data_IF_136544430451
#
_entry.id   IF_136544430451
#
_cell.length_a   1.000
_cell.length_b   1.000
_cell.length_c   1.000
_cell.angle_alpha   90.00
_cell.angle_beta   90.00
_cell.angle_gamma   90.00
#
_symmetry.space_group_name_H-M   'P 1'
#
loop_
_entity.id
_entity.type
_entity.pdbx_description
1 polymer ?
#
# COMPACT_ATOMS: atom_id res chain seq x y z
N UNK A 1 5.43 -23.64 2.26
CA UNK A 1 4.43 -22.73 2.43
C UNK A 1 4.29 -21.36 2.16
N UNK A 2 2.60 -21.11 2.45
CA UNK A 2 2.62 -19.40 2.07
C UNK A 2 3.65 -18.42 3.13
N UNK A 3 3.37 -17.61 2.66
CA UNK A 3 3.56 -16.33 3.64
C UNK A 3 2.45 -15.92 4.40
N UNK A 4 1.16 -16.16 4.14
CA UNK A 4 -0.08 -16.12 4.70
C UNK A 4 -0.35 -17.12 5.46
N UNK A 5 -1.44 -17.14 6.37
CA UNK A 5 -2.20 -18.46 6.84
C UNK A 5 -3.55 -18.90 5.82
N UNK A 6 -3.38 -19.71 5.08
CA UNK A 6 -4.08 -20.45 4.17
C UNK A 6 -5.77 -21.05 4.75
N UNK A 7 -5.91 -20.48 5.82
CA UNK A 7 -7.00 -20.70 6.67
C UNK A 7 -7.55 -19.70 6.27
N UNK A 8 -6.75 -18.61 6.78
CA UNK A 8 -7.79 -17.24 7.03
C UNK A 8 -7.77 -16.24 5.40
N UNK A 9 -6.53 -16.76 4.57
CA UNK A 9 -7.20 -16.35 3.03
C UNK A 9 -8.47 -17.12 2.49
N UNK A 10 -8.37 -18.77 3.13
CA UNK A 10 -9.74 -19.72 2.19
C UNK A 10 -10.68 -19.23 2.84
N UNK A 11 -10.66 -18.54 4.09
CA UNK A 11 -12.21 -17.81 4.56
C UNK A 11 -12.50 -16.22 4.07
N UNK A 12 -11.35 -15.90 3.73
CA UNK A 12 -11.30 -14.55 2.99
C UNK A 12 -12.31 -14.64 1.03
N UNK A 13 -11.24 -15.61 0.97
CA UNK A 13 -11.77 -15.99 -0.62
C UNK A 13 -13.41 -16.75 -0.89
N UNK A 14 -13.59 -17.05 0.57
CA UNK A 14 -15.08 -18.28 0.12
C UNK A 14 -15.77 -16.63 0.80
N UNK A 15 -15.56 -15.70 1.58
CA UNK A 15 -16.56 -14.57 1.61
C UNK A 15 -16.78 -13.73 0.70
N UNK A 16 -15.78 -13.41 -0.04
CA UNK A 16 -15.54 -12.92 -1.21
C UNK A 16 -16.14 -13.53 -2.39
N UNK A 17 -15.88 -14.16 -3.04
CA UNK A 17 -16.82 -14.69 -3.91
C UNK A 17 -18.27 -15.47 -3.68
N UNK A 18 -19.12 -15.56 -2.59
CA UNK A 18 -20.19 -15.64 -2.11
C UNK A 18 -20.69 -14.51 -2.40
N UNK A 19 -20.01 -12.77 -1.74
CA UNK A 19 -20.54 -12.04 -2.00
C UNK A 19 -20.69 -11.21 -3.34
N UNK A 20 -19.17 -11.29 -4.35
CA UNK A 20 -19.16 -11.00 -5.68
C UNK A 20 -20.38 -11.82 -6.68
N UNK A 21 -20.47 -12.79 -6.62
CA UNK A 21 -22.02 -13.57 -6.91
C UNK A 21 -23.23 -13.07 -6.86
N UNK A 22 -23.30 -12.23 -5.84
CA UNK A 22 -24.34 -11.98 -5.13
C UNK A 22 -24.29 -10.13 -6.10
N UNK A 23 -23.65 -9.68 -5.87
CA UNK A 23 -23.29 -8.08 -6.30
C UNK A 23 -23.57 -8.09 -8.19
N UNK A 24 -22.93 -9.43 -8.57
CA UNK A 24 -23.56 -9.64 -10.48
C UNK A 24 -24.56 -10.10 -10.53
N UNK A 25 -25.60 -10.93 -9.90
CA UNK A 25 -26.48 -10.39 -10.09
C UNK A 25 -27.24 -9.94 -9.56
N UNK A 26 -27.23 -8.76 -9.06
CA UNK A 26 -27.67 -7.26 -8.60
C UNK A 26 -27.08 -6.29 -9.78
N UNK A 27 -26.47 -6.77 -10.92
CA UNK A 27 -25.63 -5.98 -11.59
C UNK A 27 -26.72 -4.58 -12.30
N UNK A 28 -27.73 -4.97 -12.57
CA UNK A 28 -28.99 -4.27 -13.35
C UNK A 28 -29.58 -3.12 -12.07
N UNK A 29 -29.90 -3.46 -11.17
CA UNK A 29 -29.90 -2.96 -9.77
C UNK A 29 -29.15 -2.30 -9.75
N UNK A 30 -27.96 -1.93 -9.73
CA UNK A 30 -26.28 -1.25 -9.04
C UNK A 30 -26.19 -0.36 -10.55
N UNK A 31 -26.54 -0.82 -12.07
CA UNK A 31 -26.31 0.28 -12.69
C UNK A 31 -27.56 1.55 -12.59
N UNK A 32 -28.62 0.82 -12.15
CA UNK A 32 -29.49 1.90 -11.98
C UNK A 32 -29.38 2.43 -11.02
N UNK A 33 -28.91 2.10 -9.66
CA UNK A 33 -28.79 2.99 -8.69
C UNK A 33 -27.40 4.17 -8.72
N UNK A 34 -26.51 3.57 -9.45
CA UNK A 34 -25.66 4.88 -10.12
C UNK A 34 -25.83 6.04 -10.82
N UNK A 35 -27.36 5.30 -11.67
CA UNK A 35 -27.63 6.52 -12.46
C UNK A 35 -28.44 7.49 -11.69
N UNK A 36 -29.11 6.97 -10.26
CA UNK A 36 -29.97 7.69 -9.17
C UNK A 36 -29.19 8.55 -8.52
N UNK A 37 -27.87 8.11 -8.40
CA UNK A 37 -26.69 8.99 -7.51
C UNK A 37 -25.97 9.96 -8.44
N UNK A 38 -26.07 9.45 -9.72
CA UNK A 38 -25.60 10.33 -10.84
C UNK A 38 -26.17 11.53 -11.80
N UNK A 39 -25.86 11.68 -12.84
CA UNK A 39 -27.06 12.47 -13.91
C UNK A 39 -27.97 12.26 -13.39
N UNK A 40 -28.82 11.18 -13.85
CA UNK A 40 -29.62 10.46 -14.07
C UNK A 40 -29.41 9.70 -15.69
N UNK A 41 -30.87 8.83 -16.22
CA UNK A 41 -30.98 8.63 -17.33
C UNK A 41 -31.09 6.97 -17.25
N UNK A 42 -31.36 5.97 -18.64
CA UNK A 42 -31.10 4.87 -19.16
C UNK A 42 -29.98 4.55 -18.72
N UNK A 43 -29.40 3.60 -17.85
CA UNK A 43 -28.06 2.70 -17.65
C UNK A 43 -28.28 1.56 -17.94
N UNK A 44 -26.66 0.80 -18.52
CA UNK A 44 -26.94 -0.36 -18.53
C UNK A 44 -25.38 -1.31 -17.47
N UNK A 45 -25.21 -2.08 -17.16
CA UNK A 45 -24.05 -2.72 -16.85
C UNK A 45 -23.39 -3.24 -18.16
N UNK A 46 -22.03 -2.58 -18.29
CA UNK A 46 -21.04 -3.28 -19.23
C UNK A 46 -20.39 -4.11 -18.89
N UNK A 47 -19.46 -4.46 -18.04
CA UNK A 47 -18.08 -4.99 -17.46
C UNK A 47 -18.18 -5.28 -15.96
N UNK A 48 -17.44 -6.13 -15.29
CA UNK A 48 -17.05 -5.87 -14.36
C UNK A 48 -15.14 -6.01 -14.26
N UNK A 49 -14.72 -5.52 -13.38
CA UNK A 49 -13.18 -5.85 -12.94
C UNK A 49 -13.05 -6.12 -11.26
N UNK A 50 -11.92 -6.45 -11.71
CA UNK A 50 -11.76 -7.26 -9.99
C UNK A 50 -10.14 -7.19 -9.54
N UNK A 51 -9.88 -6.23 -8.70
CA UNK A 51 -8.49 -5.79 -7.87
C UNK A 51 -8.46 -6.86 -6.61
N UNK A 52 -7.30 -7.11 -5.88
CA UNK A 52 -6.71 -7.60 -4.76
C UNK A 52 -8.20 -7.28 -3.94
N UNK A 53 -8.29 -6.14 -3.54
CA UNK A 53 -9.48 -5.66 -2.65
C UNK A 53 -10.72 -4.76 -3.09
N UNK A 54 -10.68 -5.04 -4.21
CA UNK A 54 -11.74 -3.99 -4.93
C UNK A 54 -12.65 -4.64 -5.76
N UNK A 55 -13.94 -4.60 -5.88
CA UNK A 55 -15.02 -5.25 -6.95
C UNK A 55 -14.97 -3.92 -7.74
N UNK A 56 -15.31 -3.55 -9.00
CA UNK A 56 -16.00 -2.80 -9.63
C UNK A 56 -16.63 -3.32 -10.87
N UNK A 57 -18.19 -2.62 -10.91
CA UNK A 57 -18.88 -2.67 -12.18
C UNK A 57 -19.00 -1.33 -13.21
N UNK A 58 -18.49 -1.39 -14.06
CA UNK A 58 -18.66 -0.18 -15.12
C UNK A 58 -20.13 -0.02 -15.97
N UNK A 59 -20.50 1.34 -15.55
CA UNK A 59 -21.79 1.33 -16.11
C UNK A 59 -21.76 2.59 -17.30
N UNK A 60 -22.84 2.25 -18.12
CA UNK A 60 -22.65 2.77 -19.32
C UNK A 60 -24.45 3.60 -19.29
N UNK A 61 -24.04 5.29 -20.22
CA UNK A 61 -25.25 5.44 -20.34
C UNK A 61 -25.85 6.30 -21.77
N UNK A 62 -27.11 5.84 -22.20
CA UNK A 62 -27.50 6.06 -23.51
C UNK A 62 -27.76 7.26 -24.05
N UNK A 63 -27.44 8.43 -23.32
CA UNK A 63 -27.13 10.14 -23.56
C UNK A 63 -26.06 10.68 -23.74
N UNK A 64 -24.52 9.71 -24.61
CA UNK A 64 -23.49 10.19 -24.56
C UNK A 64 -22.69 10.92 -23.71
N UNK A 65 -23.14 10.32 -22.29
CA UNK A 65 -22.36 11.03 -21.43
C UNK A 65 -21.28 9.49 -20.89
N UNK A 66 -19.73 10.14 -20.31
CA UNK A 66 -18.93 9.40 -19.87
C UNK A 66 -19.18 8.23 -19.14
N UNK A 67 -18.80 7.19 -19.23
CA UNK A 67 -18.57 5.76 -18.50
C UNK A 67 -18.60 5.75 -17.15
N UNK A 68 -19.66 5.67 -15.75
CA UNK A 68 -19.21 5.73 -14.67
C UNK A 68 -18.73 4.07 -14.18
N UNK A 69 -18.14 3.94 -12.90
CA UNK A 69 -17.71 2.69 -12.58
C UNK A 69 -17.72 3.00 -10.71
N UNK A 70 -18.36 1.96 -10.43
CA UNK A 70 -19.00 2.09 -8.86
C UNK A 70 -17.99 0.81 -8.49
N UNK A 71 -17.60 0.80 -7.30
CA UNK A 71 -16.27 0.07 -6.73
C UNK A 71 -16.72 -0.12 -4.83
N UNK A 72 -16.88 -1.39 -5.40
CA UNK A 72 -16.75 -2.00 -3.73
C UNK A 72 -15.54 -2.47 -2.85
N UNK A 73 -14.82 -2.42 -1.70
CA UNK A 73 -14.28 -2.75 -1.00
C UNK A 73 -15.00 -4.54 -0.61
N UNK A 74 -14.27 -5.47 -1.04
CA UNK A 74 -14.93 -6.39 -0.52
C UNK A 74 -15.00 -7.57 0.69
N UNK A 75 -15.99 -8.17 1.18
CA UNK A 75 -15.56 -8.60 2.66
C UNK A 75 -14.63 -9.63 2.16
N UNK A 76 -14.13 -10.20 3.34
CA UNK A 76 -12.46 -11.30 3.46
C UNK A 76 -11.64 -10.86 2.68
N UNK A 77 -11.65 -9.97 2.10
CA UNK A 77 -10.08 -8.99 1.55
C UNK A 77 -10.01 -7.68 2.21
N UNK A 78 -10.85 -7.24 2.44
CA UNK A 78 -11.14 -6.22 3.36
C UNK A 78 -11.87 -5.91 4.73
N UNK A 79 -10.86 -5.43 5.90
CA UNK A 79 -11.54 -5.55 7.01
C UNK A 79 -12.47 -4.22 7.41
N UNK A 80 -11.74 -3.31 7.26
CA UNK A 80 -12.18 -2.01 7.96
C UNK A 80 -12.85 -0.86 6.73
N UNK A 81 -13.93 -1.86 5.78
CA UNK A 81 -14.55 -1.48 4.52
C UNK A 81 -14.79 0.49 4.44
N UNK A 82 -15.99 0.52 5.49
CA UNK A 82 -16.96 2.24 5.73
C UNK A 82 -15.49 2.82 6.42
N UNK A 83 -14.47 2.43 7.04
CA UNK A 83 -13.64 3.55 6.95
C UNK A 83 -12.90 3.94 6.00
N UNK A 84 -12.41 2.83 5.33
CA UNK A 84 -11.59 2.96 4.10
C UNK A 84 -12.25 3.57 2.80
N UNK A 85 -13.19 3.74 2.39
CA UNK A 85 -13.78 4.48 1.56
C UNK A 85 -13.86 6.15 2.02
N UNK A 86 -14.45 6.01 3.46
CA UNK A 86 -14.52 7.67 3.71
C UNK A 86 -12.54 8.08 3.74
N UNK A 87 -12.07 7.25 4.08
CA UNK A 87 -10.54 7.68 4.50
C UNK A 87 -10.09 7.91 2.79
N UNK A 88 -10.71 7.36 1.96
CA UNK A 88 -9.93 7.55 0.40
C UNK A 88 -10.91 8.67 -0.17
N UNK A 89 -12.35 8.97 0.24
CA UNK A 89 -12.71 9.57 -0.43
C UNK A 89 -12.38 11.18 0.19
N UNK A 90 -11.88 11.46 1.23
CA UNK A 90 -11.17 12.54 2.04
C UNK A 90 -10.00 13.25 0.87
N UNK A 91 -8.89 11.55 0.79
CA UNK A 91 -7.93 12.00 -0.41
C UNK A 91 -8.44 12.38 -1.39
N UNK A 92 -8.96 11.64 -2.14
CA UNK A 92 -9.73 11.97 -3.54
C UNK A 92 -10.12 13.44 -3.35
N UNK A 93 -11.17 14.05 -2.29
CA UNK A 93 -11.25 15.75 -2.32
C UNK A 93 -10.52 16.33 -2.38
N UNK A 94 -9.25 16.43 -1.23
CA UNK A 94 -8.06 16.80 -0.78
C UNK A 94 -7.16 17.27 -2.36
N UNK A 95 -7.01 16.03 -2.73
CA UNK A 95 -6.32 16.33 -4.21
C UNK A 95 -6.34 16.87 -5.28
N UNK A 96 -8.07 16.87 -5.57
CA UNK A 96 -8.77 17.70 -6.26
C UNK A 96 -8.78 19.22 -6.00
N UNK A 97 -8.70 19.31 -4.96
CA UNK A 97 -8.58 20.71 -4.47
C UNK A 97 -7.39 21.36 -4.02
N UNK A 98 -6.41 20.30 -3.54
CA UNK A 98 -5.34 21.37 -3.85
C UNK A 98 -4.07 21.02 -4.70
N UNK A 99 -4.42 20.14 -5.66
CA UNK A 99 -3.07 19.39 -6.71
C UNK A 99 -4.02 19.59 -8.13
N UNK A 100 -2.81 19.60 -9.25
CA UNK A 100 -3.18 19.72 -10.25
C UNK A 100 -3.19 17.82 -11.21
N UNK A 101 -3.08 17.01 -10.24
CA UNK A 101 -2.78 15.46 -10.09
C UNK A 101 -3.58 15.22 -10.73
N UNK A 102 -4.09 14.67 -11.90
CA UNK A 102 -5.26 13.75 -12.71
C UNK A 102 -5.87 12.71 -11.71
N UNK A 103 -7.29 13.19 -11.41
CA UNK A 103 -7.88 12.09 -10.88
C UNK A 103 -9.40 11.86 -11.41
N UNK A 104 -9.71 10.57 -11.27
CA UNK A 104 -11.17 10.29 -11.74
C UNK A 104 -12.21 10.88 -11.11
N UNK A 105 -13.20 12.53 -11.36
CA UNK A 105 -13.95 12.87 -10.70
C UNK A 105 -15.57 11.87 -10.10
N UNK A 106 -14.72 12.28 -8.93
CA UNK A 106 -16.15 11.72 -7.90
C UNK A 106 -17.52 12.34 -8.57
N UNK A 107 -18.27 11.14 -8.68
CA UNK A 107 -19.74 11.74 -8.64
C UNK A 107 -20.71 11.35 -7.75
N UNK A 108 -20.14 10.39 -6.74
CA UNK A 108 -21.18 10.13 -5.43
C UNK A 108 -20.17 8.86 -4.73
N UNK A 109 -20.33 8.49 -3.26
CA UNK A 109 -20.06 7.56 -2.77
C UNK A 109 -21.24 7.50 -1.35
N UNK A 110 -21.16 6.45 -0.42
CA UNK A 110 -21.53 6.18 0.94
C UNK A 110 -21.36 4.58 1.29
N UNK A 111 -21.84 5.07 2.35
CA UNK A 111 -21.64 4.04 3.48
C UNK A 111 -22.42 2.48 3.60
N UNK A 112 -21.63 1.40 3.94
CA UNK A 112 -22.57 0.36 3.46
C UNK A 112 -24.29 0.37 4.00
N UNK A 113 -24.52 1.34 4.97
CA UNK A 113 -25.78 1.65 5.09
C UNK A 113 -26.63 1.98 3.85
N UNK A 114 -25.99 3.03 2.84
CA UNK A 114 -26.16 3.49 1.62
C UNK A 114 -26.48 3.12 0.55
N UNK A 115 -26.06 1.85 0.27
CA UNK A 115 -25.57 0.50 -0.09
C UNK A 115 -26.84 -0.03 -0.76
N UNK A 116 -27.28 -0.44 -2.06
CA UNK A 116 -28.27 -1.09 -2.67
C UNK A 116 -27.67 -2.63 -2.11
N UNK A 117 -28.92 -3.39 -1.58
CA UNK A 117 -28.52 -4.43 -0.64
C UNK A 117 -27.89 -4.62 0.91
N UNK A 118 -27.20 -3.61 1.21
CA UNK A 118 -25.97 -3.93 2.42
C UNK A 118 -24.69 -4.26 1.59
N UNK A 119 -24.59 -4.42 0.61
CA UNK A 119 -23.41 -5.17 -0.16
C UNK A 119 -22.13 -3.92 0.34
N UNK A 120 -22.38 -3.04 0.64
CA UNK A 120 -20.95 -2.39 1.44
C UNK A 120 -20.68 -0.97 1.10
N UNK A 121 -19.71 -0.32 1.45
CA UNK A 121 -19.44 1.25 1.42
C UNK A 121 -19.23 1.50 -0.26
N UNK A 122 -18.95 2.35 -0.96
CA UNK A 122 -18.88 2.41 -2.37
C UNK A 122 -18.60 3.72 -2.82
N UNK A 123 -17.82 3.74 -3.59
CA UNK A 123 -17.18 5.05 -4.90
C UNK A 123 -17.78 4.58 -6.21
N UNK A 124 -18.38 6.07 -5.98
CA UNK A 124 -18.79 6.01 -7.73
C UNK A 124 -17.96 7.15 -8.75
N UNK A 125 -17.22 6.72 -9.52
CA UNK A 125 -16.43 8.20 -10.18
C UNK A 125 -16.73 7.95 -11.85
N UNK A 126 -15.87 8.96 -12.39
CA UNK A 126 -16.12 8.77 -13.82
C UNK A 126 -14.81 7.26 -13.95
N UNK A 127 -15.39 6.96 -15.60
CA UNK A 127 -14.65 5.69 -15.65
C UNK A 127 -13.41 6.63 -16.44
N UNK A 128 -12.00 5.73 -15.85
CA UNK A 128 -10.77 6.53 -16.78
C UNK A 128 -10.24 6.11 -18.02
N UNK A 129 -10.23 6.76 -18.81
CA UNK A 129 -9.94 6.55 -20.00
C UNK A 129 -8.14 6.40 -20.45
N UNK A 130 -7.86 5.23 -20.82
CA UNK A 130 -6.27 5.20 -21.24
C UNK A 130 -6.12 3.58 -20.92
N UNK A 131 -4.12 3.71 -21.00
CA UNK A 131 -4.08 1.72 -20.26
C UNK A 131 -2.95 2.29 -19.28
N UNK A 132 -2.91 1.34 -18.47
CA UNK A 132 -2.21 1.10 -17.33
C UNK A 132 -0.69 1.68 -17.71
N UNK A 133 0.19 2.83 -17.10
CA UNK A 133 1.54 2.69 -17.40
C UNK A 133 2.29 1.82 -17.14
N UNK A 134 2.04 0.68 -16.14
CA UNK A 134 2.74 -0.80 -16.39
C UNK A 134 2.78 -1.41 -17.39
N UNK A 135 2.11 -2.03 -17.85
CA UNK A 135 1.83 -2.09 -19.70
C UNK A 135 2.27 -1.60 -20.34
N UNK A 136 2.74 -0.41 -20.73
CA UNK A 136 3.50 -0.42 -21.55
C UNK A 136 4.82 -0.32 -21.08
N UNK A 137 5.28 -0.03 -19.60
CA UNK A 137 6.89 -0.55 -19.28
C UNK A 137 7.23 -1.91 -18.71
N UNK A 138 6.19 -2.35 -18.68
CA UNK A 138 6.92 -4.05 -18.63
C UNK A 138 7.18 -5.03 -19.84
N UNK A 139 8.18 -5.75 -19.43
CA UNK A 139 8.91 -6.69 -20.57
C UNK A 139 7.55 -7.83 -21.35
N UNK A 140 7.54 -7.26 -22.22
CA UNK A 140 6.66 -8.42 -23.47
C UNK A 140 6.98 -9.72 -23.23
N UNK A 141 8.17 -9.90 -22.97
CA UNK A 141 9.16 -11.12 -22.56
C UNK A 141 7.88 -12.10 -21.84
N UNK A 142 7.69 -11.98 -20.32
CA UNK A 142 7.29 -12.26 -19.21
C UNK A 142 6.46 -11.76 -19.27
N UNK A 143 5.10 -12.59 -19.76
CA UNK A 143 3.82 -12.13 -19.51
C UNK A 143 3.34 -12.57 -18.23
N UNK A 144 3.76 -13.10 -17.18
CA UNK A 144 3.20 -14.40 -16.01
C UNK A 144 3.67 -12.68 -14.69
N UNK A 145 5.11 -12.29 -14.78
CA UNK A 145 5.70 -11.37 -14.24
C UNK A 145 5.55 -9.39 -14.60
N UNK A 146 5.18 -9.05 -13.93
CA UNK A 146 5.85 -7.57 -13.88
C UNK A 146 7.54 -7.67 -14.03
N UNK A 147 8.19 -7.13 -15.10
CA UNK A 147 9.60 -7.28 -14.87
C UNK A 147 9.21 -5.64 -15.78
N UNK A 148 10.04 -4.37 -15.52
CA UNK A 148 10.56 -3.40 -15.91
C UNK A 148 11.19 -4.32 -17.79
N UNK A 149 11.04 -3.60 -18.58
CA UNK A 149 11.73 -3.59 -20.20
C UNK A 149 12.97 -3.05 -19.75
N UNK A 150 14.00 -4.67 -19.99
CA UNK A 150 15.53 -3.63 -19.64
C UNK A 150 16.08 -2.81 -21.21
N UNK A 151 14.80 -3.59 -22.41
CA UNK A 151 15.15 -2.75 -23.83
C UNK A 151 14.09 -1.57 -23.94
N UNK A 152 13.83 -1.05 -22.38
CA UNK A 152 12.88 -0.18 -22.92
C UNK A 152 13.27 1.32 -23.46
N UNK A 153 12.55 2.25 -24.75
CA UNK A 153 13.18 3.29 -24.80
C UNK A 153 13.70 4.05 -24.02
N UNK A 154 14.38 4.74 -23.65
CA UNK A 154 14.99 6.02 -22.83
C UNK A 154 14.08 7.15 -22.73
N UNK A 155 14.03 7.45 -24.09
CA UNK A 155 12.94 8.80 -23.60
C UNK A 155 11.35 8.14 -23.05
N UNK A 156 11.17 7.38 -23.56
CA UNK A 156 9.58 6.70 -22.61
C UNK A 156 9.56 6.89 -21.70
N UNK A 157 10.25 5.96 -21.03
CA UNK A 157 10.86 5.84 -19.42
C UNK A 157 11.67 7.26 -18.78
N UNK A 158 12.06 8.15 -19.25
CA UNK A 158 12.61 9.33 -19.04
C UNK A 158 11.08 10.22 -18.38
N UNK A 159 10.14 10.20 -19.55
CA UNK A 159 9.15 10.62 -19.99
C UNK A 159 8.19 10.48 -18.78
N UNK A 160 7.66 9.15 -18.64
CA UNK A 160 7.16 8.08 -17.39
C UNK A 160 7.67 8.69 -15.97
N UNK A 161 8.77 8.36 -15.84
CA UNK A 161 9.57 9.26 -14.46
C UNK A 161 9.42 10.73 -14.24
N UNK A 162 9.38 11.40 -15.10
CA UNK A 162 9.09 12.84 -15.06
C UNK A 162 8.16 13.64 -14.94
N UNK A 163 7.08 12.24 -15.23
CA UNK A 163 5.13 12.93 -14.92
C UNK A 163 5.04 12.30 -13.60
N UNK A 164 5.30 10.96 -12.96
CA UNK A 164 5.76 10.65 -11.45
C UNK A 164 6.29 11.21 -10.40
N UNK A 165 7.89 12.18 -11.16
CA UNK A 165 8.35 12.91 -10.14
C UNK A 165 7.26 14.50 -9.97
N UNK A 166 6.39 14.68 -10.94
CA UNK A 166 5.48 16.00 -10.49
C UNK A 166 4.50 15.62 -9.49
N UNK A 167 4.08 14.14 -10.09
CA UNK A 167 3.16 13.81 -8.78
C UNK A 167 3.16 13.51 -7.84
N UNK A 168 4.83 12.90 -7.32
CA UNK A 168 5.20 12.83 -5.97
C UNK A 168 5.64 14.39 -5.46
N UNK A 169 6.46 15.27 -6.34
CA UNK A 169 6.73 16.14 -5.47
C UNK A 169 5.64 17.06 -4.84
N UNK A 170 4.04 17.50 -6.13
CA UNK A 170 3.07 18.05 -5.74
C UNK A 170 2.26 17.38 -3.86
N UNK A 171 2.83 16.14 -4.06
CA UNK A 171 2.15 15.57 -2.86
C UNK A 171 2.68 15.69 -1.86
N UNK A 172 4.24 16.39 -2.01
CA UNK A 172 5.13 16.06 -0.94
C UNK A 172 5.44 17.70 -0.13
N UNK A 173 4.79 18.35 -1.00
CA UNK A 173 4.22 19.92 -0.66
C UNK A 173 3.76 19.99 0.50
N UNK A 174 2.36 19.50 0.48
CA UNK A 174 1.75 19.40 2.06
C UNK A 174 2.15 18.79 3.37
N UNK A 175 2.36 19.67 4.76
CA UNK A 175 2.40 19.30 5.90
C UNK A 175 1.39 19.06 6.53
N UNK A 176 1.42 18.26 7.49
CA UNK A 176 0.43 17.53 8.33
C UNK A 176 0.96 17.89 9.82
N UNK A 177 0.11 17.75 11.22
CA UNK A 177 0.25 18.09 12.55
C UNK A 177 0.95 16.87 13.07
N UNK A 178 0.10 15.42 12.34
CA UNK A 178 0.45 14.53 13.11
C UNK A 178 0.33 13.25 11.42
N UNK A 179 0.19 11.95 12.13
CA UNK A 179 0.27 11.27 11.28
C UNK A 179 -0.85 10.06 11.44
N UNK A 180 -1.87 10.30 10.16
CA UNK A 180 -3.13 9.76 10.72
C UNK A 180 -3.57 9.66 9.32
N UNK A 181 -5.15 9.51 9.58
CA UNK A 181 -6.08 9.61 7.57
C UNK A 181 -6.66 11.46 7.98
N UNK A 182 -6.61 12.09 6.84
CA UNK A 182 -7.35 13.48 6.94
C UNK A 182 -8.95 13.04 6.61
N UNK A 183 -9.17 14.26 7.05
CA UNK A 183 -10.82 14.68 6.99
C UNK A 183 -10.66 16.73 6.81
N UNK A 184 -12.08 16.33 5.67
CA UNK A 184 -12.46 17.56 5.62
C UNK A 184 -13.62 18.11 7.07
N UNK A 185 -13.57 19.38 7.72
CA UNK A 185 -14.63 19.88 8.44
C UNK A 185 -15.51 20.46 7.58
N UNK A 186 -16.71 20.19 7.15
CA UNK A 186 -17.56 20.72 5.99
C UNK A 186 -18.28 22.17 6.49
N UNK A 187 -18.33 22.35 7.91
CA UNK A 187 -18.54 23.70 8.15
C UNK A 187 -17.52 24.66 8.36
N UNK A 188 -16.28 24.67 8.91
CA UNK A 188 -14.82 25.47 8.63
C UNK A 188 -14.15 25.45 7.21
N UNK A 189 -14.78 24.47 6.37
CA UNK A 189 -14.13 24.42 5.31
C UNK A 189 -12.23 24.22 5.67
N UNK A 190 -11.95 23.12 6.85
CA UNK A 190 -10.39 22.89 6.82
C UNK A 190 -10.43 21.81 7.08
N UNK A 191 -8.66 21.17 5.93
CA UNK A 191 -8.37 20.39 6.14
C UNK A 191 -7.50 19.90 7.44
N UNK A 192 -7.98 18.05 8.65
CA UNK A 192 -7.40 17.99 9.74
C UNK A 192 -6.96 16.69 9.84
N UNK A 193 -6.28 16.05 10.38
CA UNK A 193 -5.93 14.45 10.68
C UNK A 193 -6.76 14.54 12.25
N UNK A 194 -7.68 14.09 11.61
CA UNK A 194 -8.39 13.88 13.25
C UNK A 194 -8.36 12.26 13.37
N UNK A 195 -8.19 11.21 12.62
CA UNK A 195 -8.42 9.95 12.48
C UNK A 195 -7.02 8.68 12.69
N UNK A 196 -7.02 7.74 13.43
CA UNK A 196 -6.21 6.66 12.92
C UNK A 196 -5.42 6.59 11.45
N UNK A 197 -3.96 6.05 11.29
CA UNK A 197 -4.00 5.63 10.03
C UNK A 197 -4.38 4.63 10.10
N UNK A 198 -4.97 4.24 8.70
CA UNK A 198 -5.41 2.84 8.26
C UNK A 198 -4.71 2.39 6.61
N UNK A 199 -3.40 1.58 7.48
CA UNK A 199 -2.68 1.16 5.90
C UNK A 199 -3.34 0.14 5.65
N UNK A 200 -2.16 -0.19 4.27
CA UNK A 200 -1.76 -1.62 3.73
C UNK A 200 -1.93 -2.68 4.52
N UNK A 201 -0.58 -2.60 5.50
CA UNK A 201 -0.65 -3.41 5.94
C UNK A 201 -1.14 -4.08 7.08
N UNK A 202 -2.17 -2.92 7.44
CA UNK A 202 -2.98 -3.66 8.81
C UNK A 202 -4.22 -4.18 7.92
N UNK A 203 -4.14 -4.24 7.04
CA UNK A 203 -5.55 -4.91 6.04
C UNK A 203 -4.97 -6.19 5.90
N UNK A 204 -4.00 -6.42 5.32
CA UNK A 204 -3.55 -7.12 5.57
C UNK A 204 -3.17 -8.26 6.66
N UNK A 205 -2.16 -7.95 7.39
CA UNK A 205 -2.27 -8.61 8.86
C UNK A 205 -3.84 -9.24 9.25
N UNK A 206 -5.03 -8.40 9.10
CA UNK A 206 -6.27 -8.38 9.04
C UNK A 206 -7.08 -9.23 8.81
N UNK A 207 -6.73 -9.95 7.28
CA UNK A 207 -7.29 -10.40 6.40
C UNK A 207 -6.68 -12.29 6.47
N UNK A 208 -5.28 -11.92 6.22
CA UNK A 208 -4.66 -13.06 6.26
C UNK A 208 -3.47 -13.61 7.49
N UNK A 209 -3.61 -13.15 8.04
CA UNK A 209 -2.71 -13.80 9.52
C UNK A 209 -3.23 -13.56 10.65
N UNK A 210 -4.58 -13.40 10.67
CA UNK A 210 -5.32 -14.08 11.93
C UNK A 210 -4.85 -12.71 13.28
N UNK A 211 -4.67 -11.59 12.83
CA UNK A 211 -4.00 -10.18 13.65
C UNK A 211 -5.42 -10.25 14.31
N UNK A 212 -5.17 -9.70 15.77
CA UNK A 212 -6.03 -9.05 16.84
C UNK A 212 -6.62 -7.97 16.39
N UNK A 213 -7.50 -7.49 15.36
CA UNK A 213 -8.06 -6.46 14.84
C UNK A 213 -7.84 -5.22 15.92
N UNK A 214 -8.31 -5.91 17.42
CA UNK A 214 -8.26 -4.92 18.71
C UNK A 214 -6.71 -4.48 18.73
N UNK A 215 -6.43 -5.09 18.87
CA UNK A 215 -4.73 -4.37 19.10
C UNK A 215 -4.42 -3.09 18.08
N UNK A 216 -5.17 -3.23 17.06
CA UNK A 216 -4.17 -1.88 15.99
C UNK A 216 -4.83 -0.50 16.68
N UNK A 217 -3.69 0.37 16.29
CA UNK A 217 -4.04 1.98 16.83
C UNK A 217 -5.51 2.43 16.70
N UNK A 218 -6.09 3.35 17.49
CA UNK A 218 -7.22 3.61 17.50
C UNK A 218 -7.41 5.13 17.29
N UNK A 219 -6.23 6.11 17.44
CA UNK A 219 -5.89 7.22 16.67
C UNK A 219 -4.87 7.88 16.24
N UNK A 220 -4.71 9.11 15.84
CA UNK A 220 -3.32 9.72 15.24
C UNK A 220 -2.14 9.55 16.03
N UNK A 221 -0.96 9.54 15.44
CA UNK A 221 0.41 9.68 16.26
C UNK A 221 1.04 11.31 15.74
N UNK A 222 1.62 11.54 16.82
CA UNK A 222 2.41 12.96 16.79
C UNK A 222 3.70 12.77 17.14
N UNK A 223 4.58 11.61 16.84
CA UNK A 223 5.93 11.36 16.86
C UNK A 223 6.41 10.07 15.79
N UNK A 224 6.88 10.00 14.97
CA UNK A 224 7.50 9.27 13.85
C UNK A 224 8.20 7.90 14.56
N UNK A 225 8.49 8.26 15.85
CA UNK A 225 9.54 7.30 16.86
C UNK A 225 8.43 6.22 17.87
N UNK A 226 7.31 6.80 17.88
CA UNK A 226 5.95 6.45 18.39
C UNK A 226 5.17 5.44 17.42
N UNK A 227 5.33 5.67 16.15
CA UNK A 227 5.02 5.11 15.64
C UNK A 227 5.22 3.94 14.80
N UNK A 228 7.01 4.35 14.66
CA UNK A 228 7.65 3.06 14.39
C UNK A 228 8.05 2.09 15.85
N UNK A 229 7.53 2.25 16.78
CA UNK A 229 7.25 1.48 18.11
C UNK A 229 6.31 0.99 18.21
N UNK A 230 4.92 1.37 17.58
CA UNK A 230 3.99 0.88 17.58
C UNK A 230 4.16 -0.22 16.32
N UNK A 231 4.29 0.12 15.02
CA UNK A 231 4.73 -0.94 13.95
C UNK A 231 5.58 -2.18 14.35
N UNK A 232 6.51 -1.86 15.32
CA UNK A 232 7.61 -3.50 16.23
C UNK A 232 6.83 -3.63 16.77
N UNK A 233 5.89 -3.27 17.46
CA UNK A 233 4.85 -4.17 18.57
C UNK A 233 3.66 -4.96 17.41
N UNK A 234 3.67 -4.32 16.20
CA UNK A 234 2.60 -5.28 15.53
C UNK A 234 3.26 -6.44 14.98
N UNK A 235 4.47 -6.13 14.40
CA UNK A 235 5.39 -7.31 14.15
C UNK A 235 5.44 -8.42 14.77
N UNK A 236 5.77 -8.16 16.54
CA UNK A 236 6.01 -8.77 17.58
C UNK A 236 4.64 -9.80 17.49
N UNK A 237 3.24 -9.03 17.44
CA UNK A 237 1.81 -9.38 17.81
C UNK A 237 2.10 -10.39 16.65
N UNK A 238 1.88 -9.92 15.16
CA UNK A 238 1.63 -10.29 13.83
C UNK A 238 2.46 -12.25 14.33
N UNK A 239 3.64 -11.82 14.79
CA UNK A 239 4.63 -13.35 14.91
C UNK A 239 4.10 -14.30 16.20
N UNK A 240 3.10 -13.31 16.81
CA UNK A 240 2.56 -14.77 18.09
C UNK A 240 1.36 -14.90 17.72
N UNK A 241 0.51 -14.22 16.54
CA UNK A 241 -0.83 -14.73 16.48
C UNK A 241 -0.87 -15.91 15.40
N UNK A 242 0.05 -15.43 13.94
CA UNK A 242 0.13 -16.58 12.66
C UNK A 242 0.48 -17.48 13.05
N UNK A 243 -0.07 -18.64 13.21
CA UNK A 243 0.08 -19.98 13.76
C UNK A 243 1.34 -20.66 13.20
N UNK A 244 1.67 -20.49 11.56
CA UNK A 244 1.71 -20.80 10.13
C UNK A 244 3.45 -19.92 10.10
N UNK A 245 3.49 -19.31 10.77
CA UNK A 245 4.54 -18.03 10.36
C UNK A 245 5.52 -18.70 10.19
N UNK A 246 6.07 -19.16 11.32
CA UNK A 246 7.31 -20.49 11.79
C UNK A 246 7.22 -21.37 10.82
N UNK A 247 7.79 -21.93 9.88
CA UNK A 247 7.69 -23.97 9.87
C UNK A 247 8.65 -24.31 10.42
N UNK A 248 9.84 -23.94 11.50
CA UNK A 248 10.85 -24.45 12.21
C UNK A 248 11.30 -23.94 13.55
N UNK A 249 12.06 -24.59 14.23
CA UNK A 249 12.37 -24.06 15.37
C UNK A 249 13.42 -22.95 15.28
N UNK A 250 14.14 -23.36 14.49
CA UNK A 250 15.48 -22.48 14.02
C UNK A 250 14.81 -20.83 13.56
N UNK A 251 13.78 -21.40 11.90
CA UNK A 251 12.86 -20.25 12.37
C UNK A 251 12.15 -19.10 12.91
N UNK A 252 11.58 -19.53 13.64
CA UNK A 252 10.96 -18.96 15.23
C UNK A 252 11.66 -18.63 15.89
N UNK A 253 13.05 -18.92 16.07
CA UNK A 253 14.08 -18.49 16.79
C UNK A 253 14.40 -17.35 16.37
N UNK A 254 14.64 -16.99 14.81
CA UNK A 254 15.28 -16.40 13.73
C UNK A 254 13.89 -15.12 13.90
N UNK A 255 12.98 -14.97 13.27
CA UNK A 255 12.21 -14.34 12.98
C UNK A 255 12.04 -13.75 14.69
N UNK A 256 12.26 -14.16 16.29
CA UNK A 256 12.08 -13.58 17.31
C UNK A 256 13.20 -12.66 17.51
N UNK A 257 14.29 -13.18 17.02
CA UNK A 257 15.69 -12.16 17.52
C UNK A 257 15.77 -11.36 16.66
N UNK A 258 15.56 -10.81 15.04
CA UNK A 258 15.61 -10.05 14.39
C UNK A 258 14.45 -8.99 14.28
N UNK A 259 13.13 -9.34 14.60
CA UNK A 259 11.95 -8.87 15.10
C UNK A 259 12.10 -7.74 16.61
N UNK A 260 12.76 -8.45 17.64
CA UNK A 260 13.41 -7.43 18.36
C UNK A 260 15.02 -6.67 18.53
N UNK A 261 15.69 -7.02 17.42
CA UNK A 261 16.99 -6.68 16.90
C UNK A 261 16.59 -5.35 16.37
N UNK A 262 15.26 -5.40 15.26
CA UNK A 262 14.59 -4.55 14.38
C UNK A 262 14.05 -3.10 15.23
N UNK A 263 13.86 -3.73 16.22
CA UNK A 263 12.95 -2.50 17.30
C UNK A 263 14.32 -1.59 17.45
N UNK A 264 15.40 -2.09 17.85
CA UNK A 264 16.44 -1.20 18.53
C UNK A 264 17.25 -0.07 17.36
N UNK A 265 16.52 -0.59 15.78
CA UNK A 265 17.25 0.33 15.19
C UNK A 265 16.39 1.50 14.93
N UNK A 266 15.21 1.45 15.96
CA UNK A 266 13.97 2.89 15.57
C UNK A 266 14.73 3.97 15.69
N UNK A 267 15.45 4.46 16.59
CA UNK A 267 15.92 5.87 16.87
C UNK A 267 17.34 5.93 15.92
N UNK A 268 17.94 5.16 15.30
CA UNK A 268 18.81 5.36 14.52
C UNK A 268 18.28 5.51 13.00
N UNK A 269 17.12 5.01 12.59
CA UNK A 269 16.51 5.57 11.44
C UNK A 269 15.28 7.02 11.38
N UNK A 270 14.93 7.00 13.01
CA UNK A 270 13.92 8.41 12.89
C UNK A 270 14.46 9.52 12.38
N UNK A 271 14.04 10.53 11.08
CA UNK A 271 14.31 11.66 11.32
C UNK A 271 12.43 12.33 11.79
N UNK A 272 12.90 13.56 11.81
CA UNK A 272 12.26 14.35 11.91
C UNK A 272 10.84 14.01 13.01
N UNK A 273 11.09 13.59 14.07
CA UNK A 273 10.49 12.99 14.94
C UNK A 273 8.81 13.81 14.96
N UNK A 274 8.77 15.09 15.31
CA UNK A 274 7.57 15.41 15.70
C UNK A 274 6.89 16.35 14.15
N UNK A 275 7.72 15.57 13.12
CA UNK A 275 7.37 15.90 11.99
C UNK A 275 7.93 17.24 11.19
N UNK A 276 7.44 18.11 10.10
CA UNK A 276 6.08 17.73 9.49
C UNK A 276 5.83 16.84 8.52
N UNK A 277 4.42 15.77 9.10
CA UNK A 277 3.96 14.74 8.43
C UNK A 277 3.36 15.04 6.95
N UNK A 278 4.04 13.88 5.97
CA UNK A 278 3.12 13.93 4.51
C UNK A 278 2.45 13.14 3.98
N UNK A 279 1.63 13.61 3.08
CA UNK A 279 0.66 12.48 2.66
C UNK A 279 1.32 11.45 1.66
N UNK A 280 1.25 10.16 2.26
CA UNK A 280 1.57 9.19 1.65
C UNK A 280 0.87 8.21 0.94
N UNK A 281 1.04 7.43 0.04
CA UNK A 281 0.62 6.52 -0.76
C UNK A 281 1.22 5.61 -1.17
N UNK A 282 1.02 4.29 -0.69
CA UNK A 282 2.57 2.72 -0.51
C UNK A 282 1.89 2.51 -1.78
N UNK A 283 0.40 2.73 -2.25
CA UNK A 283 0.59 1.51 -4.12
C UNK A 283 0.49 3.13 -4.77
N UNK A 284 1.27 3.86 -4.48
CA UNK A 284 1.35 4.78 -5.71
C UNK A 284 2.31 4.65 -7.13
N UNK A 285 1.76 3.64 -7.10
CA UNK A 285 2.95 2.88 -8.56
C UNK A 285 2.37 2.43 -10.04
N UNK A 286 2.95 2.46 -11.14
CA UNK A 286 2.56 2.46 -12.26
C UNK A 286 1.44 1.56 -12.81
N UNK A 287 1.25 0.42 -11.93
CA UNK A 287 -0.26 -0.19 -12.04
C UNK A 287 -1.35 0.50 -12.11
N UNK A 288 -1.27 1.81 -10.67
CA UNK A 288 -2.33 2.61 -10.55
C UNK A 288 -2.51 3.72 -11.40
N UNK A 289 -1.99 3.96 -12.22
CA UNK A 289 -1.55 4.99 -13.50
C UNK A 289 -2.57 4.46 -14.71
N UNK A 290 -2.97 5.57 -15.36
CA UNK A 290 -3.82 5.92 -16.47
C UNK A 290 -2.78 6.65 -17.48
N UNK A 291 -2.66 6.30 -18.42
CA UNK A 291 -1.82 6.89 -19.88
C UNK A 291 -2.63 7.13 -20.96
N UNK A 292 -2.64 8.09 -21.82
CA UNK A 292 -3.07 7.96 -23.20
C UNK A 292 -1.90 7.22 -24.06
N UNK A 293 -1.98 5.81 -24.82
CA UNK A 293 -0.71 5.56 -25.15
C UNK A 293 -0.32 5.88 -26.50
N UNK A 294 -0.98 7.24 -27.14
CA UNK A 294 -0.63 7.80 -27.89
C UNK A 294 0.52 8.77 -27.98
N UNK A 295 0.11 9.56 -27.06
CA UNK A 295 1.04 10.94 -25.96
C UNK A 295 1.95 10.99 -25.11
N UNK A 296 1.27 9.43 -24.42
CA UNK A 296 2.08 9.17 -23.01
C UNK A 296 2.09 10.29 -21.94
N UNK A 297 0.75 10.97 -21.90
CA UNK A 297 0.26 11.65 -20.98
C UNK A 297 -0.28 11.02 -19.79
N UNK A 298 0.15 11.43 -18.17
CA UNK A 298 -1.09 10.41 -17.91
C UNK A 298 -2.30 11.37 -17.66
N UNK A 299 -3.52 10.14 -17.37
CA UNK A 299 -4.74 10.91 -17.92
C UNK A 299 -5.95 10.66 -16.13
N UNK A 300 -5.23 9.49 -15.71
CA UNK A 300 -5.83 9.05 -14.20
C UNK A 300 -5.03 8.74 -13.43
N UNK A 301 -4.77 8.95 -11.88
CA UNK A 301 -4.43 8.81 -10.64
C UNK A 301 -5.43 7.44 -10.23
N UNK A 302 -5.01 6.51 -9.94
CA UNK A 302 -6.18 5.17 -9.34
C UNK A 302 -5.62 4.65 -8.18
N UNK A 303 -6.45 4.46 -7.51
CA UNK A 303 -6.55 3.47 -6.10
C UNK A 303 -5.46 4.48 -5.00
N UNK A 304 -6.00 5.19 -4.59
CA UNK A 304 -5.61 6.50 -3.67
C UNK A 304 -6.07 5.97 -2.00
N UNK A 305 -6.92 4.32 -2.24
CA UNK A 305 -6.72 4.15 -0.50
C UNK A 305 -5.31 3.63 0.42
N UNK A 306 -5.67 3.26 1.73
CA UNK A 306 -4.73 3.29 2.45
C UNK A 306 -3.52 4.75 2.28
N UNK A 307 -4.29 5.51 1.70
CA UNK A 307 -3.15 6.90 2.10
C UNK A 307 -3.50 7.77 2.90
N UNK A 308 -2.57 8.42 3.68
CA UNK A 308 -2.60 8.65 5.00
C UNK A 308 -1.79 9.88 5.14
N UNK A 309 -1.20 10.47 5.93
CA UNK A 309 -0.19 11.38 6.52
C UNK A 309 0.43 10.45 7.39
N UNK A 310 1.85 10.65 7.22
CA UNK A 310 3.08 9.70 7.64
C UNK A 310 4.07 10.35 7.67
N UNK A 311 5.23 9.51 8.64
CA UNK A 311 6.40 10.34 8.61
C UNK A 311 7.01 10.65 7.47
N UNK A 312 7.17 11.54 7.61
CA UNK A 312 8.36 12.64 6.22
C UNK A 312 9.22 11.78 5.49
N UNK A 313 9.58 10.46 6.30
CA UNK A 313 10.92 10.14 5.65
C UNK A 313 10.27 8.83 4.87
N UNK A 314 8.61 8.69 5.02
CA UNK A 314 8.13 7.36 3.87
C UNK A 314 8.11 8.46 2.40
N UNK A 315 7.54 9.66 2.83
CA UNK A 315 7.03 10.75 1.02
C UNK A 315 8.63 10.93 0.87
N UNK A 316 10.03 11.15 1.13
CA UNK A 316 11.28 11.42 0.84
C UNK A 316 11.82 9.84 0.07
N UNK A 317 11.88 8.81 0.11
CA UNK A 317 12.55 7.95 -0.26
C UNK A 317 12.26 7.81 -1.45
N UNK A 318 13.00 7.03 -2.42
CA UNK A 318 12.64 6.97 -3.70
C UNK A 318 12.06 5.46 -4.03
N UNK A 319 10.83 5.66 -5.28
CA UNK A 319 9.84 4.90 -5.40
C UNK A 319 10.00 3.18 -5.27
N UNK A 320 9.65 1.87 -4.57
CA UNK A 320 10.60 0.86 -4.36
C UNK A 320 9.98 0.69 -5.94
N UNK A 321 9.09 0.84 -6.42
CA UNK A 321 8.30 0.42 -7.86
C UNK A 321 9.04 0.22 -9.39
N UNK A 322 10.40 1.15 -8.93
CA UNK A 322 11.08 0.89 -10.40
C UNK A 322 11.21 0.30 -11.42
N UNK A 323 11.36 -1.13 -10.78
CA UNK A 323 11.46 -2.47 -11.26
C UNK A 323 10.04 -3.06 -11.86
N UNK A 324 9.30 -2.07 -11.64
CA UNK A 324 7.69 -2.74 -11.80
C UNK A 324 7.12 -3.62 -10.30
N UNK A 325 8.23 -4.34 -9.52
CA UNK A 325 8.28 -4.97 -8.84
C UNK A 325 9.01 -4.63 -7.31
N UNK A 326 8.38 -4.90 -5.89
CA UNK A 326 9.08 -4.44 -4.91
C UNK A 326 10.43 -5.63 -4.50
N UNK A 327 11.16 -5.67 -3.89
CA UNK A 327 12.45 -6.38 -2.78
C UNK A 327 11.76 -7.85 -2.52
N UNK A 328 10.49 -7.86 -2.07
CA UNK A 328 9.73 -8.98 -1.43
C UNK A 328 8.98 -9.58 -2.91
N UNK A 329 8.85 -9.00 -3.88
CA UNK A 329 8.41 -10.16 -5.04
C UNK A 329 9.56 -10.59 -5.67
N UNK A 330 10.83 -9.85 -5.69
CA UNK A 330 12.07 -10.40 -6.04
C UNK A 330 12.45 -11.62 -5.36
N UNK A 331 12.48 -11.86 -4.04
CA UNK A 331 12.51 -13.11 -3.54
C UNK A 331 11.47 -14.33 -3.76
N UNK A 332 10.51 -14.06 -3.80
CA UNK A 332 9.11 -14.83 -4.42
C UNK A 332 9.78 -15.30 -5.83
N UNK A 333 10.54 -14.72 -6.64
CA UNK A 333 11.13 -15.08 -7.82
C UNK A 333 12.55 -16.17 -8.06
N UNK A 334 13.07 -16.31 -6.41
CA UNK A 334 13.59 -17.13 -6.62
C UNK A 334 15.33 -16.24 -6.72
N UNK A 335 15.25 -14.84 -6.19
CA UNK A 335 16.51 -14.01 -6.96
C UNK A 335 16.68 -13.37 -5.49
N UNK A 336 17.74 -12.58 -4.96
CA UNK A 336 18.30 -11.99 -4.14
C UNK A 336 17.80 -10.89 -3.71
N UNK A 337 17.73 -10.28 -2.51
CA UNK A 337 17.85 -8.75 -2.16
C UNK A 337 18.83 -8.04 -2.51
N UNK A 338 20.49 -8.83 -2.93
CA UNK A 338 21.00 -7.90 -3.44
C UNK A 338 21.01 -7.90 -5.33
N UNK A 339 20.59 -9.25 -5.65
CA UNK A 339 20.13 -9.36 -7.00
C UNK A 339 18.99 -8.06 -7.37
N UNK A 340 18.21 -7.98 -6.43
CA UNK A 340 17.25 -6.81 -6.57
C UNK A 340 17.52 -5.53 -6.51
N UNK A 341 19.01 -4.95 -5.73
CA UNK A 341 19.10 -3.69 -5.26
C UNK A 341 20.39 -3.30 -6.61
N UNK A 342 20.86 -4.34 -7.37
CA UNK A 342 21.69 -4.32 -8.39
C UNK A 342 21.20 -4.02 -9.62
N UNK A 343 20.14 -4.28 -9.46
CA UNK A 343 18.88 -4.44 -10.87
C UNK A 343 18.50 -2.82 -10.73
N UNK A 344 18.13 -2.50 -9.67
CA UNK A 344 17.49 -1.49 -9.16
C UNK A 344 17.85 -0.04 -9.31
N UNK A 345 19.46 0.33 -8.87
CA UNK A 345 20.39 1.02 -8.94
C UNK A 345 20.03 2.30 -10.00
N UNK A 346 21.01 1.56 -10.88
CA UNK A 346 20.46 1.78 -12.39
C UNK A 346 19.60 2.97 -12.37
N UNK A 347 18.29 2.39 -12.21
CA UNK A 347 16.78 3.17 -12.54
C UNK A 347 16.55 4.40 -11.54
N UNK A 348 16.99 4.13 -10.15
CA UNK A 348 17.22 5.14 -9.51
C UNK A 348 18.16 6.44 -9.69
N UNK A 349 19.00 6.14 -10.46
CA UNK A 349 19.78 7.33 -10.91
C UNK A 349 18.99 7.93 -12.45
N UNK A 350 18.47 7.22 -13.11
CA UNK A 350 17.75 7.88 -14.06
C UNK A 350 16.21 8.68 -13.20
N UNK A 351 15.93 8.03 -12.45
CA UNK A 351 14.30 8.72 -11.37
C UNK A 351 14.73 9.56 -10.79
N UNK A 352 16.33 9.78 -10.01
CA UNK A 352 16.61 10.85 -9.60
C UNK A 352 16.99 12.23 -10.19
N UNK A 353 17.72 11.82 -11.67
CA UNK A 353 17.66 12.67 -12.63
C UNK A 353 16.60 13.54 -13.25
N UNK A 354 15.16 12.50 -13.59
CA UNK A 354 14.41 13.21 -13.90
C UNK A 354 12.90 13.84 -12.65
N UNK A 355 13.26 14.10 -11.42
CA UNK A 355 13.39 14.48 -10.23
C UNK A 355 13.36 16.09 -10.35
N UNK A 356 15.27 15.51 -10.57
CA UNK A 356 15.76 16.79 -10.83
C UNK A 356 15.71 17.95 -11.19
N UNK A 357 15.01 17.46 -12.61
CA UNK A 357 14.44 18.13 -13.67
C UNK A 357 12.58 18.82 -13.38
N UNK A 358 12.20 18.35 -12.64
CA UNK A 358 10.99 18.56 -12.28
C UNK A 358 11.13 19.81 -10.79
N UNK A 359 12.02 19.25 -10.42
CA UNK A 359 12.17 20.50 -9.21
C UNK A 359 13.20 21.75 -9.77
N UNK A 360 14.02 21.58 -10.39
CA UNK A 360 14.12 22.68 -10.88
C UNK A 360 13.23 23.43 -11.93
N UNK A 361 12.42 23.13 -12.71
CA UNK A 361 11.12 23.26 -13.26
C UNK A 361 10.35 24.44 -12.59
N UNK A 362 10.10 23.97 -11.37
CA UNK A 362 9.41 24.61 -10.07
C UNK A 362 9.74 25.08 -9.00
N UNK A 363 11.45 25.79 -9.66
CA UNK A 363 12.08 26.73 -9.01
C UNK A 363 12.66 26.34 -7.77
N UNK A 364 12.70 25.13 -7.30
CA UNK A 364 12.64 24.11 -6.00
C UNK A 364 14.65 24.40 -5.97
N UNK A 365 15.44 24.91 -4.36
CA UNK A 365 16.64 25.14 -4.38
C UNK A 365 17.31 23.65 -3.70
N UNK A 366 18.28 22.94 -4.45
CA UNK A 366 19.32 21.39 -4.11
C UNK A 366 18.84 21.40 -2.79
N UNK A 367 19.23 22.28 -1.72
CA UNK A 367 19.49 22.17 0.07
C UNK A 367 17.63 21.56 0.43
N UNK A 368 16.88 21.44 -0.24
CA UNK A 368 15.23 21.05 -0.16
C UNK A 368 14.66 20.21 -1.23
N UNK A 369 15.88 19.65 -1.78
CA UNK A 369 15.21 18.78 -2.74
C UNK A 369 15.13 16.97 -2.53
N UNK A 370 13.93 17.02 -2.84
CA UNK A 370 13.24 15.34 -3.04
C UNK A 370 14.20 14.59 -3.41
N UNK A 371 14.92 15.02 -4.76
CA UNK A 371 15.63 14.15 -5.49
C UNK A 371 17.09 13.87 -4.37
N UNK A 372 16.97 14.78 -3.53
CA UNK A 372 18.75 14.43 -2.23
C UNK A 372 18.21 13.59 -0.97
N UNK A 373 16.74 13.88 -0.97
CA UNK A 373 16.65 13.30 0.32
C UNK A 373 16.17 11.63 0.01
N UNK A 374 15.72 11.56 -1.61
CA UNK A 374 15.99 9.88 -1.76
C UNK A 374 17.19 9.49 -1.98
N UNK A 375 18.14 10.30 -2.51
CA UNK A 375 19.38 9.54 -2.40
C UNK A 375 20.02 9.28 -1.12
N UNK A 376 19.69 10.41 -0.02
CA UNK A 376 20.54 9.98 0.94
C UNK A 376 19.74 8.71 1.75
N UNK A 377 18.25 8.50 1.78
CA UNK A 377 18.01 7.61 2.07
C UNK A 377 18.21 6.15 1.82
N UNK A 378 18.61 6.21 0.42
CA UNK A 378 19.24 5.03 -0.13
C UNK A 378 20.32 4.61 0.03
N UNK A 379 21.41 5.82 0.47
CA UNK A 379 22.42 5.68 0.72
C UNK A 379 22.75 5.02 2.21
N UNK A 380 21.76 5.75 3.06
CA UNK A 380 21.63 5.57 4.67
C UNK A 380 21.09 4.45 4.79
N UNK A 381 21.01 3.50 3.71
CA UNK A 381 19.85 2.76 4.03
C UNK A 381 18.74 2.32 4.73
N UNK A 382 18.06 3.85 5.16
CA UNK A 382 16.72 4.53 5.86
C UNK A 382 15.28 3.80 5.03
N UNK A 383 15.87 4.15 3.46
CA UNK A 383 14.69 2.99 2.03
C UNK A 383 14.67 1.98 3.21
N UNK A 384 15.34 0.97 3.80
CA UNK A 384 15.05 -0.64 3.91
C UNK A 384 14.82 -0.65 5.29
N UNK A 385 14.94 0.05 6.34
CA UNK A 385 14.21 0.38 7.72
C UNK A 385 12.65 0.70 7.62
N UNK A 386 12.47 1.77 6.55
CA UNK A 386 11.31 2.42 6.39
C UNK A 386 10.11 1.08 5.56
N UNK A 387 11.04 0.61 4.74
CA UNK A 387 10.35 -0.38 3.92
C UNK A 387 9.89 -1.84 4.38
N UNK A 388 11.21 -1.94 5.69
CA UNK A 388 10.81 -3.35 6.67
C UNK A 388 9.40 -3.20 7.65
N UNK A 389 9.89 -1.84 7.92
CA UNK A 389 8.68 -0.92 9.09
C UNK A 389 7.14 -1.41 8.68
N UNK A 390 6.82 -1.37 7.10
CA UNK A 390 5.67 -1.36 6.58
C UNK A 390 5.48 -2.83 5.80
N UNK A 391 6.59 -3.36 5.83
CA UNK A 391 6.36 -4.89 5.44
C UNK A 391 6.49 -6.38 6.37
N UNK A 392 5.59 -6.65 7.60
CA UNK A 392 5.42 -7.41 8.37
C UNK A 392 6.05 -9.01 8.15
N UNK A 393 5.63 -9.15 6.86
CA UNK A 393 5.80 -10.42 6.37
C UNK A 393 7.18 -10.59 5.84
N UNK A 394 8.07 -9.50 5.50
CA UNK A 394 9.56 -9.35 4.70
C UNK A 394 10.51 -8.93 5.63
N UNK A 395 10.12 -8.73 7.38
CA UNK A 395 11.05 -7.82 8.01
C UNK A 395 12.57 -8.79 8.24
N UNK A 396 11.98 -10.04 8.03
CA UNK A 396 13.58 -10.88 8.42
C UNK A 396 14.41 -10.77 7.14
N UNK A 397 13.84 -11.23 6.11
CA UNK A 397 14.77 -10.87 4.98
C UNK A 397 15.57 -9.70 4.60
N UNK A 398 14.66 -8.23 4.49
CA UNK A 398 15.59 -7.04 4.63
C UNK A 398 16.33 -6.88 5.71
N UNK A 399 16.35 -7.39 7.02
CA UNK A 399 16.89 -7.00 7.82
C UNK A 399 17.94 -7.91 7.96
N UNK A 400 18.27 -9.10 8.00
CA UNK A 400 19.70 -9.45 7.05
C UNK A 400 20.59 -9.27 6.40
N UNK A 401 19.97 -8.85 5.16
CA UNK A 401 20.52 -8.23 3.97
C UNK A 401 20.85 -7.28 4.20
N UNK A 402 20.03 -6.15 4.49
CA UNK A 402 20.63 -4.35 4.76
C UNK A 402 20.74 -3.84 5.90
N UNK A 403 19.94 -3.84 7.08
CA UNK A 403 20.27 -3.90 8.35
C UNK A 403 21.23 -3.84 9.33
N UNK A 404 21.70 -5.14 9.38
CA UNK A 404 22.16 -6.11 10.19
C UNK A 404 23.93 -5.82 10.16
N UNK A 405 24.16 -4.75 10.01
CA UNK A 405 25.60 -4.06 9.96
C UNK A 405 26.94 -4.89 10.39
N UNK A 406 26.32 -4.44 12.03
CA UNK A 406 27.47 -4.61 12.89
C UNK A 406 27.17 -6.27 13.58
N UNK A 407 26.54 -7.11 12.40
CA UNK A 407 25.82 -8.71 12.98
C UNK A 407 25.52 -8.81 13.95
N UNK A 408 24.75 -7.91 14.80
CA UNK A 408 24.21 -8.15 15.99
C UNK A 408 23.39 -9.13 16.03
N UNK A 409 23.59 -10.23 17.13
CA UNK A 409 23.15 -11.20 18.08
C UNK A 409 22.02 -10.81 19.04
N UNK A 410 21.57 -11.96 19.47
CA UNK A 410 20.90 -11.99 20.91
C UNK A 410 21.44 -11.44 21.62
N UNK A 411 22.76 -10.93 21.86
CA UNK A 411 23.25 -10.72 22.81
C UNK A 411 23.37 -9.04 23.18
N UNK A 412 22.93 -8.78 22.09
CA UNK A 412 22.18 -6.88 22.21
C UNK A 412 20.63 -7.15 22.51
N UNK A 413 19.97 -8.29 23.12
CA UNK A 413 18.70 -7.87 23.42
C UNK A 413 19.03 -8.17 25.09
N UNK A 414 17.51 -7.67 25.35
CA UNK A 414 17.96 -7.50 27.36
C UNK A 414 16.98 -8.84 28.01
N UNK A 415 17.78 -9.08 29.18
CA UNK A 415 17.51 -10.32 29.41
C UNK A 415 16.29 -10.93 29.88
N UNK A 416 15.11 -9.81 29.74
CA UNK A 416 13.96 -10.38 29.67
C UNK A 416 13.32 -11.17 28.63
N UNK A 417 13.41 -10.11 27.40
CA UNK A 417 13.48 -11.05 26.01
C UNK A 417 14.33 -12.16 25.39
N UNK A 418 15.66 -11.97 25.85
CA UNK A 418 16.71 -13.18 26.06
C UNK A 418 15.92 -14.67 26.40
N UNK A 419 15.27 -14.35 27.73
CA UNK A 419 14.78 -15.64 28.84
C UNK A 419 13.48 -15.88 28.15
N UNK A 420 12.81 -15.28 27.72
CA UNK A 420 11.54 -15.45 26.97
C UNK A 420 11.72 -16.39 25.73
N UNK A 421 12.72 -16.23 25.02
CA UNK A 421 12.81 -17.03 23.79
C UNK A 421 12.49 -18.66 23.56
N UNK A 422 12.96 -19.28 24.85
CA UNK A 422 12.86 -20.80 24.41
C UNK A 422 11.12 -20.73 24.24
N UNK A 423 10.47 -20.45 25.41
CA UNK A 423 9.35 -20.39 25.81
C UNK A 423 8.23 -20.08 24.27
N UNK A 424 8.63 -18.79 23.90
CA UNK A 424 8.13 -18.70 22.24
C UNK A 424 8.02 -19.41 21.45
N UNK A 425 9.60 -20.40 21.39
CA UNK A 425 9.75 -21.03 19.75
C UNK A 425 9.13 -22.18 20.82
N UNK A 426 9.17 -22.72 21.60
CA UNK A 426 7.90 -24.14 22.31
C UNK A 426 6.64 -23.70 21.76
N UNK A 427 5.87 -22.88 22.26
CA UNK A 427 4.68 -22.37 21.68
C UNK A 427 4.80 -22.49 19.99
N UNK A 428 5.77 -21.87 19.19
CA UNK A 428 5.78 -21.45 17.63
C UNK A 428 5.15 -22.74 17.35
N UNK A 429 6.21 -23.80 17.77
CA UNK A 429 6.07 -25.46 17.51
C UNK A 429 5.07 -26.01 17.85
N UNK A 430 4.19 -26.02 18.98
CA UNK A 430 2.92 -26.17 19.52
C UNK A 430 1.94 -25.60 18.05
N UNK A 431 1.56 -24.38 18.03
CA UNK A 431 0.77 -24.00 17.23
C UNK A 431 1.03 -24.36 15.62
N UNK A 432 2.19 -24.76 15.04
CA UNK A 432 2.39 -25.02 13.77
C UNK A 432 1.59 -26.59 13.70
N UNK A 433 2.04 -27.47 14.55
CA UNK A 433 1.51 -28.72 15.22
C UNK A 433 -0.37 -28.42 14.79
N UNK A 434 -0.82 -27.86 15.57
CA UNK A 434 -2.07 -27.60 15.77
C UNK A 434 -2.54 -26.94 13.97
N UNK A 435 -1.89 -26.12 13.72
CA UNK A 435 -2.67 -25.60 12.20
C UNK A 435 -2.39 -26.69 11.48
N UNK A 436 -1.31 -27.21 11.30
CA UNK A 436 -0.87 -28.37 9.92
C UNK A 436 -2.33 -29.55 10.39
N UNK A 437 -2.80 -29.97 11.79
CA UNK A 437 -3.81 -30.62 11.94
C UNK A 437 -5.30 -30.05 11.48
N UNK A 438 -5.57 -28.94 11.47
CA UNK A 438 -6.69 -28.39 10.85
C UNK A 438 -6.87 -27.98 9.33
N UNK A 439 -5.13 -27.74 9.00
CA UNK A 439 -5.55 -27.49 7.33
C UNK A 439 -5.67 -29.04 6.61
N UNK A 440 -5.28 -30.62 7.25
CA UNK A 440 -5.90 -31.29 6.81
C UNK A 440 -7.18 -31.63 6.90
N UNK A 441 -7.62 -30.73 7.19
CA UNK A 441 -9.03 -31.11 7.72
C UNK A 441 -10.58 -29.99 7.17
N UNK A 442 -9.59 -28.94 6.86
CA UNK A 442 -10.60 -27.63 6.51
C UNK A 442 -10.02 -27.43 4.80
N UNK A 443 -8.40 -27.55 4.38
CA UNK A 443 -8.02 -27.57 2.92
C UNK A 443 -7.80 -28.83 1.96
#
# INVERSE_FOLDING_TARGET
>A
MGYFDEIAEKIGDDQWDEWKKRVLEASGEIASFVAHRGSGGDSKFVNWFEGSFNFCLRVTFQNSEPDSIIRFPGPGHTTFRDEKVTNEVNVIKFLHEQTNIPIPRLLSWGLTKDSPHHFGPFIISEFGDGVHLSDILKDPAYKRHLYLNPNIDGRLLENAFEQMSDILLQLHQFDFPAIGAISKDESSNTWSVARRPLTYSMNELATTAFYPVEDFATSPFTSTSDYFRYLSRQHITHLRAQRNLSASREEAREQYIVRHLFALLIDKYTTDDHGPFKLFCDDLRPQNILVDPKTMRINAVLNLEFTNTMPSQYASEPPWWLLLAGPDSYLIRGRTMEDFQAAYEPFLELFLKAMQRVESANGLQHHASLSRLMREGWSTKRFWFNYAARKPFDVEDIFNSFLNDDSKGIECLDDETRGALEAFVQTKVEQLKAYDEECKLLL
#
